data_IF_070422371488
#
_entry.id   IF_070422371488
#
_cell.length_a   1.000
_cell.length_b   1.000
_cell.length_c   1.000
_cell.angle_alpha   90.00
_cell.angle_beta   90.00
_cell.angle_gamma   90.00
#
_symmetry.space_group_name_H-M   'P 1'
#
loop_
_entity.id
_entity.type
_entity.pdbx_description
1 polymer ?
#
# COMPACT_ATOMS: atom_id res chain seq x y z
N UNK A 1 -14.23 -3.57 -28.68
CA UNK A 1 -13.40 -3.50 -28.29
C UNK A 1 -12.33 -1.81 -28.36
N UNK A 2 -12.18 -1.64 -27.48
CA UNK A 2 -11.28 -0.25 -26.71
C UNK A 2 -10.36 -0.12 -27.97
N UNK A 3 -9.79 0.36 -28.96
CA UNK A 3 -8.24 0.84 -29.57
C UNK A 3 -7.25 1.32 -28.65
N UNK A 4 -6.46 0.72 -28.10
CA UNK A 4 -5.19 1.44 -27.52
C UNK A 4 -4.38 1.47 -28.59
N UNK A 5 -4.54 3.68 -28.16
CA UNK A 5 -3.57 4.09 -29.05
C UNK A 5 -2.39 4.09 -28.86
N UNK A 6 -1.15 3.65 -29.42
CA UNK A 6 0.42 3.45 -29.03
C UNK A 6 1.28 4.45 -30.35
N UNK A 7 2.28 5.47 -29.36
CA UNK A 7 2.95 5.23 -30.59
C UNK A 7 4.78 5.20 -30.28
N UNK A 8 5.41 4.55 -31.30
CA UNK A 8 6.75 4.26 -30.67
C UNK A 8 6.74 3.03 -29.58
N UNK A 9 5.45 2.48 -29.30
CA UNK A 9 5.13 1.30 -27.94
C UNK A 9 4.45 0.70 -28.78
N UNK A 10 4.10 -0.86 -28.24
CA UNK A 10 3.65 -1.51 -28.59
C UNK A 10 3.12 -2.65 -27.09
N UNK A 11 1.65 -2.69 -27.05
CA UNK A 11 1.41 -3.48 -25.93
C UNK A 11 1.75 -5.15 -25.84
N UNK A 12 2.45 -5.36 -25.28
CA UNK A 12 2.98 -6.67 -24.65
C UNK A 12 1.75 -7.98 -24.09
N UNK A 13 1.55 -7.26 -23.42
CA UNK A 13 0.51 -8.38 -22.30
C UNK A 13 -0.23 -6.85 -21.28
N UNK A 14 -1.12 -7.68 -20.81
CA UNK A 14 -2.23 -7.29 -19.91
C UNK A 14 -2.58 -7.54 -18.94
N UNK A 15 -3.18 -7.24 -17.97
CA UNK A 15 -3.77 -8.07 -17.05
C UNK A 15 -5.12 -7.20 -16.23
N UNK A 16 -5.95 -7.35 -16.81
CA UNK A 16 -7.07 -6.73 -16.01
C UNK A 16 -7.50 -6.73 -14.51
N UNK A 17 -7.49 -6.25 -13.43
CA UNK A 17 -7.49 -5.72 -12.03
C UNK A 17 -8.13 -4.44 -11.69
N UNK A 18 -8.93 -4.48 -10.83
CA UNK A 18 -10.07 -3.32 -10.44
C UNK A 18 -8.97 -1.22 -10.39
N UNK A 19 -7.95 -1.57 -10.29
CA UNK A 19 -6.88 -0.71 -10.17
C UNK A 19 -7.04 0.91 -9.23
N UNK A 20 -6.34 2.09 -9.97
CA UNK A 20 -6.84 3.11 -9.63
C UNK A 20 -6.11 3.16 -8.89
N UNK A 21 -5.63 2.55 -7.84
CA UNK A 21 -3.71 2.75 -7.27
C UNK A 21 -2.91 2.85 -7.25
N UNK A 22 -2.07 3.02 -6.88
CA UNK A 22 -0.01 3.06 -7.03
C UNK A 22 0.12 1.60 -7.30
N UNK A 23 1.24 1.21 -8.55
CA UNK A 23 2.16 0.27 -9.01
C UNK A 23 3.10 0.19 -8.33
N UNK A 24 3.39 -1.04 -8.06
CA UNK A 24 5.23 -1.31 -7.81
C UNK A 24 5.56 -2.29 -8.07
N UNK A 25 6.76 -2.43 -8.66
CA UNK A 25 7.96 -3.87 -9.08
C UNK A 25 9.19 -4.48 -8.24
N UNK A 26 8.78 -5.35 -7.64
CA UNK A 26 9.67 -6.05 -6.91
C UNK A 26 10.57 -7.49 -7.67
N UNK A 27 11.28 -7.42 -8.18
CA UNK A 27 11.97 -8.36 -9.12
C UNK A 27 10.70 -8.75 -9.99
N UNK A 28 10.39 -10.53 -9.95
CA UNK A 28 9.08 -10.35 -10.81
C UNK A 28 7.50 -10.34 -10.78
N UNK A 29 7.70 -9.54 -9.34
CA UNK A 29 6.51 -9.28 -8.88
C UNK A 29 5.67 -7.78 -9.32
N UNK A 30 4.71 -7.78 -9.41
CA UNK A 30 3.44 -6.34 -9.93
C UNK A 30 3.05 -6.43 -8.49
N UNK A 31 2.76 -5.16 -7.99
CA UNK A 31 2.16 -5.20 -7.16
C UNK A 31 1.34 -4.22 -7.71
N UNK A 32 -0.44 -3.96 -7.09
CA UNK A 32 -1.52 -2.95 -7.26
C UNK A 32 -2.24 -2.84 -6.39
N UNK A 33 -2.15 -1.38 -6.23
CA UNK A 33 -2.92 -0.79 -5.42
C UNK A 33 -3.92 -0.73 -5.55
N UNK A 34 -5.68 -0.59 -4.85
CA UNK A 34 -7.28 -0.33 -5.51
C UNK A 34 -7.49 0.52 -4.26
N UNK A 35 -8.43 1.51 -5.48
CA UNK A 35 -9.03 2.52 -4.71
C UNK A 35 -10.10 2.21 -4.23
N UNK A 36 -11.26 1.26 -4.17
CA UNK A 36 -11.99 1.12 -3.84
C UNK A 36 -12.31 -0.92 -2.99
N UNK A 37 -12.99 -0.55 -1.85
CA UNK A 37 -13.60 -1.63 -1.02
C UNK A 37 -13.95 -2.74 -2.19
N UNK A 38 -14.27 -4.02 -2.08
CA UNK A 38 -13.03 -4.76 -1.28
C UNK A 38 -12.11 -5.08 -1.79
N UNK A 39 -11.35 -4.58 -2.78
CA UNK A 39 -10.36 -4.97 -3.64
C UNK A 39 -9.59 -3.56 -2.89
N UNK A 40 -8.12 -4.25 -2.47
CA UNK A 40 -7.03 -3.22 -1.41
C UNK A 40 -5.65 -3.64 -1.85
N UNK A 41 -5.50 -4.93 -2.74
CA UNK A 41 -4.44 -4.85 -3.14
C UNK A 41 -4.13 -6.26 -4.06
N UNK A 42 -3.86 -6.01 -5.44
CA UNK A 42 -3.58 -7.74 -6.30
C UNK A 42 -2.01 -7.33 -6.31
N UNK A 43 -1.81 -8.93 -6.21
CA UNK A 43 -0.23 -9.05 -6.84
C UNK A 43 -0.06 -10.06 -8.30
N UNK A 44 0.76 -10.18 -8.92
CA UNK A 44 0.57 -10.29 -10.75
C UNK A 44 2.30 -10.66 -10.44
N UNK A 45 2.56 -11.81 -10.57
CA UNK A 45 3.46 -12.80 -11.55
C UNK A 45 3.55 -11.91 -12.70
N UNK A 46 5.22 -11.19 -13.11
CA UNK A 46 5.27 -11.10 -14.12
C UNK A 46 6.31 -11.64 -15.25
N UNK A 47 7.05 -12.45 -14.35
CA UNK A 47 7.75 -13.55 -15.26
C UNK A 47 7.94 -13.67 -16.84
N UNK A 48 6.48 -13.58 -17.17
CA UNK A 48 6.43 -13.71 -18.06
C UNK A 48 5.47 -12.09 -18.78
N UNK A 49 5.81 -11.42 -19.51
CA UNK A 49 5.47 -10.00 -19.26
C UNK A 49 4.65 -10.36 -20.45
N UNK A 50 4.35 -11.35 -20.95
CA UNK A 50 3.32 -11.45 -22.21
C UNK A 50 1.87 -12.43 -21.94
N UNK A 51 2.26 -12.91 -20.79
CA UNK A 51 1.41 -13.59 -19.86
C UNK A 51 1.39 -13.38 -18.22
N UNK A 52 1.06 -12.43 -17.99
CA UNK A 52 0.95 -12.05 -16.35
C UNK A 52 -0.13 -12.47 -15.68
N UNK A 53 0.17 -13.14 -14.69
CA UNK A 53 -0.89 -14.17 -13.79
C UNK A 53 -1.11 -13.32 -12.62
N UNK A 54 -2.20 -12.81 -12.57
CA UNK A 54 -2.43 -12.50 -10.64
C UNK A 54 -2.29 -13.89 -9.86
N UNK A 55 -1.90 -13.93 -8.63
CA UNK A 55 -1.01 -14.87 -7.69
C UNK A 55 -2.10 -14.33 -6.56
N UNK A 56 -2.05 -13.36 -6.19
CA UNK A 56 -3.13 -13.25 -4.87
C UNK A 56 -3.84 -12.18 -4.94
N UNK A 57 -4.43 -11.52 -3.67
CA UNK A 57 -5.44 -10.44 -3.26
C UNK A 57 -5.49 -10.40 -1.93
N UNK A 58 -5.49 -8.98 -1.55
CA UNK A 58 -5.72 -8.23 -0.34
C UNK A 58 -7.03 -7.19 -0.90
N UNK A 59 -7.94 -7.76 0.45
CA UNK A 59 -9.31 -6.97 0.28
C UNK A 59 -8.87 -6.32 1.71
N UNK A 60 -10.37 -5.29 1.69
CA UNK A 60 -10.20 -3.68 2.63
C UNK A 60 -11.64 -4.55 3.10
N UNK A 61 -12.09 -4.08 4.17
CA UNK A 61 -13.61 -3.98 4.50
C UNK A 61 -14.23 -2.78 3.91
N UNK A 62 -15.18 -2.78 3.88
CA UNK A 62 -16.08 -1.50 3.51
C UNK A 62 -15.51 0.09 4.58
N UNK A 63 -15.21 0.77 4.22
CA UNK A 63 -14.79 1.78 4.66
C UNK A 63 -13.52 2.44 4.79
N UNK A 64 -12.88 1.52 3.97
CA UNK A 64 -11.34 1.37 4.39
C UNK A 64 -11.09 1.12 2.56
N UNK A 65 -9.35 2.05 2.69
CA UNK A 65 -8.57 1.41 1.17
C UNK A 65 -7.11 1.42 1.73
N UNK A 66 -6.77 0.68 0.97
CA UNK A 66 -5.03 0.04 0.71
C UNK A 66 -4.80 0.38 -0.87
N UNK A 67 -4.73 1.68 -1.33
CA UNK A 67 -4.54 2.19 -2.43
C UNK A 67 -2.95 2.42 -2.92
N UNK A 68 -2.29 2.38 -1.59
CA UNK A 68 -0.78 2.64 -1.77
C UNK A 68 0.16 1.58 -1.58
N UNK A 69 0.97 1.17 -1.95
CA UNK A 69 1.48 -0.39 -2.01
C UNK A 69 3.63 0.35 -2.57
N UNK A 70 4.34 -0.14 -1.48
CA UNK A 70 5.79 -0.22 -2.04
C UNK A 70 6.24 -1.71 -1.75
N UNK A 71 7.10 -2.38 -1.99
CA UNK A 71 7.88 -3.58 -2.16
C UNK A 71 9.19 -3.58 -2.03
N UNK A 72 10.41 -4.41 -1.03
CA UNK A 72 11.11 -4.34 -1.71
C UNK A 72 11.94 -5.79 -0.61
N UNK A 73 12.71 -6.91 -1.71
CA UNK A 73 13.33 -7.58 -0.97
C UNK A 73 12.32 -8.56 0.14
N UNK A 74 11.22 -8.92 -0.63
CA UNK A 74 10.20 -10.00 0.24
C UNK A 74 9.17 -8.96 1.11
N UNK A 75 9.71 -7.80 1.56
CA UNK A 75 8.52 -6.71 2.45
C UNK A 75 7.79 -6.13 1.92
N UNK A 76 6.63 -6.27 1.98
CA UNK A 76 5.28 -5.16 1.55
C UNK A 76 4.86 -4.55 2.47
N UNK A 77 4.37 -3.35 2.24
CA UNK A 77 4.08 -2.24 2.59
C UNK A 77 2.62 -1.75 2.42
N UNK A 78 1.50 -1.33 2.75
CA UNK A 78 0.41 -1.45 2.36
C UNK A 78 0.09 -0.17 2.93
N UNK A 79 -0.22 0.92 2.73
CA UNK A 79 -1.43 2.33 3.83
C UNK A 79 -2.91 1.12 4.31
N UNK A 80 -3.21 1.80 5.11
CA UNK A 80 -4.65 1.88 5.23
C UNK A 80 -5.27 3.14 5.50
N UNK A 81 -6.51 3.17 5.05
CA UNK A 81 -6.69 5.05 5.25
C UNK A 81 -8.60 4.81 5.20
N UNK A 82 -9.19 5.51 6.04
CA UNK A 82 -10.45 6.22 5.83
C UNK A 82 -10.87 6.33 4.78
N UNK A 83 -12.12 5.71 4.03
CA UNK A 83 -12.94 5.66 2.99
C UNK A 83 -14.11 6.23 3.07
N UNK A 84 -14.35 7.26 3.57
CA UNK A 84 -15.78 7.59 4.13
C UNK A 84 -15.89 7.28 5.11
N UNK A 85 -17.21 7.52 5.50
CA UNK A 85 -17.84 6.91 6.90
C UNK A 85 -18.63 5.43 6.96
N UNK A 86 -18.89 4.68 6.48
CA UNK A 86 -18.77 3.62 6.60
C UNK A 86 -17.60 2.50 7.28
N UNK A 87 -17.79 1.61 7.89
CA UNK A 87 -16.70 0.46 8.26
C UNK A 87 -16.50 0.13 9.31
N UNK A 88 -15.72 -0.52 10.17
CA UNK A 88 -15.36 -1.06 11.02
C UNK A 88 -14.22 -0.52 11.96
N UNK A 89 -14.38 -0.02 13.04
CA UNK A 89 -13.50 1.23 13.45
C UNK A 89 -12.85 0.41 14.06
N UNK A 90 -12.59 -0.92 14.68
CA UNK A 90 -11.51 -1.34 15.28
C UNK A 90 -10.93 -2.03 13.87
N UNK A 91 -10.72 -2.07 12.80
CA UNK A 91 -9.52 -1.87 11.52
C UNK A 91 -8.58 -0.97 11.79
N UNK A 92 -8.72 0.40 11.78
CA UNK A 92 -7.84 1.45 12.47
C UNK A 92 -7.37 1.19 11.17
N UNK A 93 -7.01 2.51 11.00
CA UNK A 93 -6.09 3.42 10.03
C UNK A 93 -4.13 3.13 10.35
N UNK A 94 -3.74 3.50 9.45
CA UNK A 94 -2.17 3.24 9.56
C UNK A 94 -1.12 2.48 8.49
N UNK A 95 -0.12 1.57 8.48
CA UNK A 95 -0.06 0.63 7.64
C UNK A 95 0.42 -0.71 7.97
N UNK A 96 0.39 -1.70 7.10
CA UNK A 96 -0.01 -2.85 7.41
C UNK A 96 0.81 -3.46 6.65
N UNK A 97 1.93 -4.56 7.45
CA UNK A 97 3.50 -4.72 6.66
C UNK A 97 3.23 -5.93 6.54
N UNK A 98 3.49 -6.93 5.44
CA UNK A 98 3.53 -8.30 4.64
C UNK A 98 4.70 -8.81 3.98
N UNK A 99 4.82 -9.97 4.74
CA UNK A 99 6.09 -11.35 4.65
C UNK A 99 5.35 -11.34 2.73
N UNK A 100 6.44 -11.14 1.92
CA UNK A 100 5.71 -11.85 0.48
C UNK A 100 6.79 -12.50 -0.14
N UNK A 101 7.97 -13.19 1.11
CA UNK A 101 8.61 -13.67 0.08
C UNK A 101 8.27 -15.22 -0.59
N UNK A 102 7.18 -15.67 0.01
CA UNK A 102 5.98 -16.69 -1.54
C UNK A 102 4.83 -15.56 -1.15
N UNK A 103 4.93 -14.69 -3.05
CA UNK A 103 4.05 -13.79 -2.98
C UNK A 103 2.84 -14.42 -3.49
N UNK A 104 2.53 -15.89 -3.47
CA UNK A 104 1.66 -16.38 -3.63
C UNK A 104 0.41 -16.54 -2.43
N UNK A 105 1.43 -16.16 -1.24
CA UNK A 105 1.00 -16.35 0.19
C UNK A 105 1.30 -15.06 0.87
N UNK A 106 0.91 -14.23 0.86
CA UNK A 106 1.43 -12.59 1.48
C UNK A 106 0.71 -12.78 2.80
N UNK A 107 2.01 -13.06 3.81
CA UNK A 107 1.45 -12.60 5.27
C UNK A 107 1.57 -11.63 6.03
N UNK A 108 0.44 -10.79 6.66
CA UNK A 108 0.41 -10.42 7.17
C UNK A 108 1.09 -10.52 8.40
N UNK A 109 2.52 -9.65 8.55
CA UNK A 109 3.36 -9.69 10.04
C UNK A 109 3.23 -8.71 10.90
N UNK A 110 2.91 -7.45 10.54
CA UNK A 110 2.59 -6.64 11.65
C UNK A 110 1.35 -5.31 11.14
N UNK A 111 0.61 -4.79 11.67
CA UNK A 111 0.14 -3.73 11.61
C UNK A 111 0.18 -2.20 12.02
N UNK A 112 1.16 -1.84 11.93
CA UNK A 112 1.43 0.14 12.81
C UNK A 112 -0.16 0.39 12.35
N UNK A 113 -0.55 1.09 13.67
CA UNK A 113 -1.83 1.65 13.98
C UNK A 113 -2.06 3.30 13.78
N UNK A 114 -2.43 4.37 13.32
CA UNK A 114 -2.42 5.44 14.22
C UNK A 114 -3.75 6.28 14.77
N UNK A 115 -3.86 7.33 14.95
CA UNK A 115 -5.32 8.05 15.45
C UNK A 115 -5.71 8.48 13.86
N UNK A 116 -6.97 9.00 14.01
CA UNK A 116 -7.48 9.18 12.84
C UNK A 116 -7.64 8.67 11.97
N UNK A 117 -7.47 9.16 10.20
CA UNK A 117 -8.00 8.35 9.04
C UNK A 117 -6.78 7.26 8.44
N UNK A 118 -5.45 7.30 9.45
CA UNK A 118 -4.32 6.78 8.81
C UNK A 118 -3.52 7.40 7.96
N UNK A 119 -2.71 6.50 7.32
CA UNK A 119 -1.46 6.91 6.18
C UNK A 119 -2.21 7.36 4.85
N UNK A 120 -2.07 8.63 4.17
CA UNK A 120 -2.52 8.80 3.23
C UNK A 120 -1.16 8.28 2.10
N UNK A 121 -0.06 8.81 2.12
CA UNK A 121 0.88 8.82 0.93
C UNK A 121 1.83 8.40 1.71
N UNK A 122 2.71 7.69 1.25
CA UNK A 122 4.19 7.33 1.92
C UNK A 122 5.26 6.71 0.79
N UNK A 123 6.50 7.23 1.27
CA UNK A 123 7.81 6.03 0.40
C UNK A 123 8.30 4.87 1.32
N UNK A 124 9.29 4.00 0.92
CA UNK A 124 9.77 3.13 1.88
C UNK A 124 11.04 2.94 0.89
N UNK A 125 12.43 3.23 1.71
CA UNK A 125 13.70 2.91 0.85
C UNK A 125 14.83 1.51 1.21
N UNK A 126 14.01 0.25 2.13
CA UNK A 126 14.09 -0.65 2.36
C UNK A 126 14.64 -0.72 3.45
N UNK A 127 14.59 0.49 4.13
CA UNK A 127 14.42 0.36 5.99
C UNK A 127 13.83 1.42 6.43
N UNK A 128 13.46 2.31 5.92
CA UNK A 128 12.97 3.42 6.66
C UNK A 128 11.26 3.93 5.57
N UNK A 129 10.03 4.06 6.39
CA UNK A 129 9.08 4.16 5.54
C UNK A 129 8.92 5.68 5.96
N UNK A 130 9.16 6.57 5.11
CA UNK A 130 8.53 8.08 5.28
C UNK A 130 7.06 8.10 5.17
N UNK A 131 6.20 8.48 5.91
CA UNK A 131 4.88 8.41 6.19
C UNK A 131 3.67 9.81 6.59
N UNK A 132 3.02 9.79 5.32
CA UNK A 132 1.96 11.28 6.04
C UNK A 132 0.63 10.72 6.88
N UNK A 133 0.75 10.16 8.03
CA UNK A 133 -0.84 9.88 9.04
C UNK A 133 -1.47 10.49 9.68
N UNK A 134 -2.79 10.53 9.66
CA UNK A 134 -3.22 11.83 11.09
C UNK A 134 -2.75 11.29 11.83
N UNK A 135 -2.87 11.97 13.43
CA UNK A 135 -2.69 11.74 14.31
C UNK A 135 -3.06 12.33 15.53
N UNK A 136 -3.28 11.65 16.86
CA UNK A 136 -3.73 12.55 17.83
C UNK A 136 -3.35 13.56 18.06
N UNK A 137 -3.93 14.85 18.46
CA UNK A 137 -3.25 16.01 18.91
C UNK A 137 -3.01 16.62 17.67
N UNK A 138 -2.91 16.11 16.41
CA UNK A 138 -2.91 17.23 15.25
C UNK A 138 -3.79 17.41 14.28
N UNK A 139 -4.23 18.94 13.77
CA UNK A 139 -4.73 18.77 12.96
C UNK A 139 -4.29 18.56 11.17
N UNK A 140 -4.71 17.42 10.65
CA UNK A 140 -4.63 16.79 9.33
C UNK A 140 -3.28 15.52 9.65
N UNK A 141 -2.63 15.81 8.42
CA UNK A 141 -1.55 15.12 7.99
C UNK A 141 -0.43 15.39 8.53
N UNK A 142 0.75 14.71 8.74
CA UNK A 142 1.69 15.23 9.45
C UNK A 142 2.90 13.81 8.85
N UNK A 143 4.26 14.78 8.63
CA UNK A 143 5.37 13.87 8.79
C UNK A 143 5.67 12.72 9.63
N UNK A 144 5.85 11.58 9.72
CA UNK A 144 6.16 10.65 10.18
C UNK A 144 6.99 9.85 9.88
N UNK A 145 8.48 9.16 10.09
CA UNK A 145 9.48 8.36 9.66
C UNK A 145 9.43 6.99 10.55
N UNK A 146 9.20 6.30 10.10
CA UNK A 146 9.43 5.04 10.76
C UNK A 146 10.24 4.12 10.72
N UNK A 147 11.27 3.37 11.33
CA UNK A 147 12.35 2.24 11.23
C UNK A 147 11.40 1.34 11.31
N UNK A 148 12.07 0.34 10.20
CA UNK A 148 11.39 -0.81 9.87
C UNK A 148 12.25 -1.69 9.89
N UNK A 149 13.60 -2.13 10.60
CA UNK A 149 14.87 -2.70 10.74
C UNK A 149 14.25 -4.10 11.16
N UNK A 150 12.95 -3.94 12.07
CA UNK A 150 11.94 -5.40 12.74
C UNK A 150 11.01 -4.14 12.40
N UNK A 151 10.62 -5.39 10.84
CA UNK A 151 9.33 -4.79 10.35
C UNK A 151 8.23 -5.54 11.09
N UNK A 152 8.20 -6.71 12.16
CA UNK A 152 7.21 -6.46 13.38
C UNK A 152 7.06 -5.51 13.92
N UNK A 153 7.73 -5.40 14.73
CA UNK A 153 7.91 -3.74 15.47
C UNK A 153 8.47 -2.93 15.17
N UNK A 154 7.50 -1.82 13.92
CA UNK A 154 8.07 -0.65 13.29
C UNK A 154 8.03 0.27 14.45
N UNK A 155 9.20 1.02 14.78
CA UNK A 155 9.78 2.30 14.95
C UNK A 155 9.53 3.27 14.73
N UNK A 156 8.93 4.46 15.37
CA UNK A 156 8.89 5.84 15.05
C UNK A 156 9.88 6.54 15.66
N UNK A 157 11.27 6.96 14.53
CA UNK A 157 12.58 7.39 14.89
C UNK A 157 12.61 9.21 14.66
N UNK A 158 11.21 9.93 13.71
CA UNK A 158 11.37 10.98 13.96
C UNK A 158 9.82 11.50 13.38
N UNK A 159 9.82 12.91 13.41
CA UNK A 159 7.88 13.69 13.07
C UNK A 159 8.52 14.81 13.21
N UNK A 160 7.58 15.63 12.04
CA UNK A 160 7.59 17.01 11.94
C UNK A 160 6.47 17.29 11.68
N UNK A 161 5.75 18.67 11.90
CA UNK A 161 4.48 18.92 11.62
C UNK A 161 4.92 20.50 11.41
N UNK A 162 3.94 21.29 10.73
CA UNK A 162 3.89 22.88 10.75
C UNK A 162 3.26 23.46 11.88
N UNK A 163 4.55 25.07 12.44
CA UNK A 163 3.68 25.57 14.27
C UNK A 163 2.26 25.89 13.80
N UNK A 164 1.58 25.26 14.84
CA UNK A 164 0.01 25.77 15.17
C UNK A 164 -0.94 24.48 14.68
N UNK A 165 -0.14 23.35 13.94
CA UNK A 165 -1.19 21.87 13.47
C UNK A 165 -1.45 21.06 14.79
N UNK A 166 -1.08 21.52 16.07
CA UNK A 166 -1.51 20.53 17.40
C UNK A 166 -2.07 21.05 18.37
#
# INVERSE_FOLDING_TARGET
MNLVSAFNTKQIGHVDCPGGGQVWVDGNILYVGHMRPPSGTTLVDISDPRNPKKIATIDVPPGWHSHKVRAQDGLMIINHERFGNAGPADFGGGLAIYDTTRPTEPKLISKWTTGGHGVHRYDYDGRYAYISPTADGYVGNIVMILDLIDPVNPVEVGRWWIPGQW
#
